data_IF_403914739147
#
_entry.id   IF_403914739147
#
_cell.length_a   1.000
_cell.length_b   1.000
_cell.length_c   1.000
_cell.angle_alpha   90.00
_cell.angle_beta   90.00
_cell.angle_gamma   90.00
#
_symmetry.space_group_name_H-M   'P 1'
#
loop_
_entity.id
_entity.type
_entity.pdbx_description
1 polymer ?
#
# COMPACT_ATOMS: atom_id res chain seq x y z
N UNK A 1 -14.24 8.81 -14.06
CA UNK A 1 -13.75 8.30 -12.32
C UNK A 1 -12.72 9.27 -11.77
N UNK A 2 -12.84 10.11 -10.86
CA UNK A 2 -11.95 10.43 -10.06
C UNK A 2 -11.49 9.90 -9.61
N UNK A 3 -10.37 9.41 -9.64
CA UNK A 3 -8.97 8.76 -8.67
C UNK A 3 -8.57 9.58 -7.96
N UNK A 4 -9.20 9.37 -7.16
CA UNK A 4 -9.46 10.14 -5.62
C UNK A 4 -8.24 9.72 -4.89
N UNK A 5 -6.81 9.92 -5.68
CA UNK A 5 -5.56 10.94 -4.98
C UNK A 5 -6.09 11.65 -3.92
N UNK A 6 -6.43 11.31 -2.39
CA UNK A 6 -6.24 11.95 -1.56
C UNK A 6 -4.83 11.91 -1.22
N UNK A 7 -4.10 12.77 -1.28
CA UNK A 7 -2.31 13.11 -1.18
C UNK A 7 -2.40 12.43 0.11
N UNK A 8 -1.15 11.47 0.63
CA UNK A 8 -1.14 10.84 1.90
C UNK A 8 -1.35 12.34 2.77
N UNK A 9 -0.58 13.20 1.97
CA UNK A 9 -0.74 14.42 2.64
C UNK A 9 -1.58 15.23 3.47
N UNK A 10 -2.81 14.82 2.88
CA UNK A 10 -4.37 15.55 3.26
C UNK A 10 -4.95 14.78 4.95
N UNK A 11 -4.54 13.07 4.08
CA UNK A 11 -4.76 12.67 5.46
C UNK A 11 -4.22 12.57 6.81
N UNK A 12 -2.63 13.08 6.50
CA UNK A 12 -2.07 13.11 7.58
C UNK A 12 -2.09 14.06 8.27
N UNK A 13 -2.18 15.33 7.41
CA UNK A 13 -2.96 16.98 8.39
C UNK A 13 -4.40 16.98 8.69
N UNK A 14 -4.92 15.83 8.18
CA UNK A 14 -6.52 16.07 9.01
C UNK A 14 -6.10 15.07 10.16
N UNK A 15 -5.17 14.26 10.18
CA UNK A 15 -5.09 13.19 11.77
C UNK A 15 -4.21 14.20 12.90
N UNK A 16 -3.07 14.91 12.02
CA UNK A 16 -2.13 15.66 13.31
C UNK A 16 -3.39 16.74 13.36
N UNK A 17 -4.53 17.79 12.78
CA UNK A 17 -5.42 18.44 13.36
C UNK A 17 -6.24 17.91 14.04
N UNK A 18 -7.01 16.81 13.80
CA UNK A 18 -7.48 16.29 14.90
C UNK A 18 -7.38 15.92 16.54
N UNK A 19 -6.04 15.54 16.28
CA UNK A 19 -5.10 14.87 17.65
C UNK A 19 -4.65 16.42 18.53
N UNK A 20 -4.47 17.43 18.09
CA UNK A 20 -4.70 18.88 18.43
C UNK A 20 -5.60 19.41 18.81
N UNK A 21 -6.45 18.68 18.15
CA UNK A 21 -8.29 19.30 18.62
C UNK A 21 -8.33 18.53 20.01
N UNK A 22 -7.79 17.41 19.91
CA UNK A 22 -8.72 16.23 20.98
C UNK A 22 -7.48 16.45 22.69
N UNK A 23 -6.83 17.25 22.24
CA UNK A 23 -5.63 17.29 23.48
C UNK A 23 -4.87 16.31 24.33
N UNK A 24 -4.81 15.29 23.66
CA UNK A 24 -4.58 13.40 24.02
C UNK A 24 -3.05 14.33 23.32
N UNK A 25 -1.98 14.41 24.13
CA UNK A 25 -0.21 13.98 24.01
C UNK A 25 -0.56 12.39 23.75
N UNK A 26 -1.24 12.02 22.68
CA UNK A 26 -0.50 10.58 22.27
C UNK A 26 0.80 10.58 22.19
N UNK A 27 2.04 9.64 22.30
CA UNK A 27 3.14 9.66 22.24
C UNK A 27 3.24 9.88 20.45
N UNK A 28 4.30 10.93 20.17
CA UNK A 28 4.29 10.90 18.90
C UNK A 28 5.09 9.76 17.83
N UNK A 29 5.34 8.84 18.80
CA UNK A 29 5.60 7.20 18.27
C UNK A 29 4.93 6.40 17.70
N UNK A 30 3.27 6.72 17.94
CA UNK A 30 2.35 6.03 18.00
C UNK A 30 2.04 6.99 16.65
N UNK A 31 1.65 7.96 16.21
CA UNK A 31 1.30 8.90 15.47
C UNK A 31 2.10 8.74 14.33
N UNK A 32 4.02 8.74 14.48
CA UNK A 32 4.78 8.26 13.40
C UNK A 32 4.82 7.12 13.20
N UNK A 33 4.32 5.73 13.65
CA UNK A 33 4.04 4.47 13.11
C UNK A 33 2.59 4.37 12.19
N UNK A 34 1.54 5.64 13.12
CA UNK A 34 0.20 5.43 11.77
C UNK A 34 0.96 5.82 10.85
N UNK A 35 1.77 6.71 10.43
CA UNK A 35 1.99 7.11 9.08
C UNK A 35 2.83 6.33 8.41
N UNK A 36 4.05 5.61 9.08
CA UNK A 36 4.80 4.69 8.55
C UNK A 36 3.94 3.69 7.74
N UNK A 37 2.59 2.86 8.36
CA UNK A 37 1.77 2.13 7.99
C UNK A 37 1.01 2.85 6.92
N UNK A 38 0.49 3.62 6.73
CA UNK A 38 -0.10 4.13 5.91
C UNK A 38 0.53 4.85 4.53
N UNK A 39 1.66 5.17 4.50
CA UNK A 39 2.89 5.36 3.72
C UNK A 39 2.73 3.94 3.05
N UNK A 40 3.69 2.61 3.71
CA UNK A 40 3.56 1.29 3.37
C UNK A 40 2.39 0.82 2.64
N UNK A 41 1.36 0.76 3.38
CA UNK A 41 0.24 0.48 2.47
C UNK A 41 -0.31 1.14 1.44
N UNK A 42 0.01 1.87 0.84
CA UNK A 42 -0.13 3.07 -0.32
C UNK A 42 0.71 2.75 -0.95
N UNK A 43 2.60 2.38 -1.14
CA UNK A 43 3.16 1.75 -1.84
C UNK A 43 3.14 0.49 -2.39
N UNK A 44 2.78 -0.18 -1.29
CA UNK A 44 2.20 -1.53 -1.43
C UNK A 44 1.28 -2.26 -2.50
N UNK A 45 0.08 -1.51 -2.35
CA UNK A 45 -1.18 -1.38 -3.60
C UNK A 45 -0.74 -0.65 -4.69
N UNK A 46 0.08 0.42 -4.42
CA UNK A 46 0.73 0.93 -6.22
C UNK A 46 1.66 0.10 -6.73
N UNK A 47 2.51 -1.02 -6.43
CA UNK A 47 3.36 -1.88 -6.93
C UNK A 47 2.77 -2.80 -7.17
N UNK A 48 2.00 -3.14 -6.45
CA UNK A 48 0.92 -4.57 -6.70
C UNK A 48 -0.07 -4.48 -7.47
N UNK A 49 -0.21 -3.05 -7.92
CA UNK A 49 -1.22 -3.22 -9.78
C UNK A 49 -0.17 -3.18 -10.42
N UNK A 50 0.75 -2.60 -10.58
CA UNK A 50 1.93 -2.56 -11.40
C UNK A 50 2.25 -4.21 -11.95
N UNK A 51 2.57 -4.81 -10.62
CA UNK A 51 2.91 -6.17 -10.60
C UNK A 51 1.77 -7.15 -11.25
N UNK A 52 0.38 -7.62 -11.00
CA UNK A 52 -0.51 -7.50 -11.72
C UNK A 52 -1.11 -7.38 -13.18
N UNK A 53 -0.63 -6.14 -13.40
CA UNK A 53 -0.50 -5.77 -14.90
C UNK A 53 0.74 -6.25 -15.95
N UNK A 54 1.57 -6.82 -14.96
CA UNK A 54 2.56 -7.60 -15.84
C UNK A 54 3.91 -6.47 -15.94
N UNK A 55 3.65 -4.97 -15.49
CA UNK A 55 5.17 -3.85 -15.13
C UNK A 55 6.05 -4.19 -14.73
N UNK A 56 6.21 -4.61 -13.34
CA UNK A 56 7.06 -5.25 -13.05
C UNK A 56 7.15 -6.53 -12.48
N UNK A 57 9.05 -6.99 -11.83
CA UNK A 57 8.67 -8.46 -11.58
C UNK A 57 8.72 -8.42 -10.27
N UNK A 58 7.92 -9.63 -9.45
CA UNK A 58 7.68 -9.94 -7.94
C UNK A 58 9.38 -9.93 -7.54
N UNK A 59 10.55 -10.16 -7.84
CA UNK A 59 11.68 -9.26 -7.24
C UNK A 59 11.67 -7.92 -7.36
N UNK A 60 11.41 -7.44 -8.01
CA UNK A 60 11.37 -6.00 -8.40
C UNK A 60 10.49 -5.26 -7.40
N UNK A 61 9.32 -5.85 -6.86
CA UNK A 61 8.57 -5.37 -6.29
C UNK A 61 8.96 -5.83 -4.92
N UNK A 62 9.91 -6.65 -4.29
CA UNK A 62 10.09 -6.89 -2.90
C UNK A 62 11.19 -5.94 -2.78
N UNK A 63 12.06 -5.76 -3.86
CA UNK A 63 13.58 -4.59 -3.43
C UNK A 63 12.83 -3.16 -3.18
N UNK A 64 11.77 -2.73 -3.77
CA UNK A 64 11.24 -1.55 -3.54
C UNK A 64 9.80 -0.98 -2.56
N UNK A 65 10.20 -2.45 -1.58
CA UNK A 65 9.65 -2.12 -0.24
C UNK A 65 10.46 -2.56 0.53
N UNK A 66 11.82 -2.47 0.61
CA UNK A 66 13.08 -3.04 1.54
C UNK A 66 12.69 -4.31 2.04
N UNK A 67 12.22 -5.42 1.74
CA UNK A 67 11.38 -6.71 1.60
C UNK A 67 12.19 -7.96 1.02
N UNK A 68 12.25 -9.11 1.78
CA UNK A 68 12.76 -9.80 0.77
C UNK A 68 11.77 -10.55 -0.12
N UNK A 69 11.92 -11.26 -0.58
CA UNK A 69 11.13 -12.35 -1.66
C UNK A 69 10.07 -12.95 -0.45
N UNK A 70 10.61 -13.97 0.58
CA UNK A 70 9.78 -14.57 1.56
C UNK A 70 9.03 -13.32 2.33
N UNK A 71 8.98 -12.22 3.02
CA UNK A 71 8.53 -11.38 3.26
C UNK A 71 7.71 -11.04 2.37
N UNK A 72 7.44 -10.36 1.11
CA UNK A 72 6.04 -10.22 0.71
C UNK A 72 5.56 -11.02 0.60
N UNK A 73 5.88 -12.41 0.19
CA UNK A 73 4.78 -13.20 -0.03
C UNK A 73 4.06 -13.56 0.96
N UNK A 74 4.37 -13.35 2.46
CA UNK A 74 3.86 -13.44 3.82
C UNK A 74 3.09 -12.35 3.69
N UNK A 75 3.09 -11.02 2.97
CA UNK A 75 2.38 -9.72 3.23
C UNK A 75 1.35 -10.18 2.45
N UNK A 76 1.62 -10.53 1.49
CA UNK A 76 0.26 -10.72 -0.26
C UNK A 76 -0.58 -11.99 0.72
N UNK A 77 -0.02 -12.82 1.19
CA UNK A 77 -0.76 -14.01 1.60
C UNK A 77 -1.87 -13.18 2.48
N UNK A 78 -1.41 -12.68 3.72
CA UNK A 78 -1.97 -11.80 4.94
C UNK A 78 -3.42 -10.80 4.62
N UNK A 79 -3.30 -10.60 3.12
CA UNK A 79 -3.86 -9.47 2.36
C UNK A 79 -4.97 -10.42 1.73
N UNK A 80 -4.69 -11.41 1.63
CA UNK A 80 -5.43 -12.40 0.63
C UNK A 80 -5.13 -12.04 -0.90
N UNK A 81 -4.04 -11.44 -1.72
CA UNK A 81 -3.16 -10.81 -2.43
C UNK A 81 -2.25 -11.99 -3.15
N UNK A 82 -3.17 -12.44 -4.32
CA UNK A 82 -2.60 -13.69 -5.66
C UNK A 82 -1.26 -13.12 -5.73
N UNK A 83 -0.16 -14.12 -5.48
CA UNK A 83 1.35 -13.43 -5.76
C UNK A 83 1.81 -14.04 -7.28
N UNK A 84 0.84 -14.67 -8.01
CA UNK A 84 0.89 -15.14 -9.23
C UNK A 84 -0.13 -13.88 -10.10
N UNK A 85 0.55 -13.66 -11.20
CA UNK A 85 0.17 -12.57 -12.40
C UNK A 85 -1.11 -13.15 -13.07
N UNK A 86 -2.18 -13.02 -12.72
CA UNK A 86 -3.23 -13.85 -13.02
C UNK A 86 -3.57 -13.01 -14.37
N UNK A 87 -2.62 -13.30 -15.75
CA UNK A 87 -3.23 -13.11 -17.02
C UNK A 87 -4.54 -13.54 -17.08
N UNK A 88 -5.82 -12.85 -16.39
CA UNK A 88 -7.18 -13.30 -17.29
C UNK A 88 -6.73 -13.21 -19.40
N UNK A 89 -7.15 -14.56 -18.72
CA UNK A 89 -7.72 -14.84 -20.34
C UNK A 89 -8.76 -13.76 -21.11
N UNK A 90 -8.21 -13.13 -22.15
CA UNK A 90 -8.62 -12.23 -23.21
C UNK A 90 -10.27 -13.43 -23.35
N UNK A 91 -11.36 -12.72 -22.88
CA UNK A 91 -12.70 -13.62 -23.25
C UNK A 91 -12.54 -13.58 -24.71
N UNK A 92 -12.99 -14.83 -25.18
CA UNK A 92 -13.30 -14.72 -26.40
C UNK A 92 -14.80 -14.17 -26.53
N UNK A 93 -14.81 -13.11 -27.21
CA UNK A 93 -16.49 -12.39 -27.52
C UNK A 93 -16.33 -12.39 -28.78
N UNK A 94 -17.16 -13.19 -29.24
CA UNK A 94 -18.11 -13.43 -30.93
C UNK A 94 -17.20 -13.25 -31.95
#
# INVERSE_FOLDING_TARGET
MLKVLVPVRENILRAAEQRKATGLGGDISEFLGQLIDLGFDFRLRTLYRQFEAGEISLGYFARELGLSLRELYAVLEERGLPTSSIALPIQAAA
#
